data_IF_156940093927
#
_entry.id   IF_156940093927
#
_cell.length_a   1.000
_cell.length_b   1.000
_cell.length_c   1.000
_cell.angle_alpha   90.00
_cell.angle_beta   90.00
_cell.angle_gamma   90.00
#
_symmetry.space_group_name_H-M   'P 1'
#
loop_
_entity.id
_entity.type
_entity.pdbx_description
1 polymer ?
#
# COMPACT_ATOMS: atom_id res chain seq x y z
N UNK A 1 1.07 -19.01 -23.88
CA UNK A 1 -0.56 -19.22 -22.78
C UNK A 1 0.36 -19.83 -21.33
N UNK A 2 0.73 -18.36 -20.76
CA UNK A 2 1.00 -18.91 -18.83
C UNK A 2 0.38 -17.42 -18.26
N UNK A 3 -0.29 -16.67 -18.85
CA UNK A 3 -0.67 -15.15 -18.42
C UNK A 3 -1.64 -14.77 -17.17
N UNK A 4 -1.98 -16.20 -16.77
CA UNK A 4 -2.44 -16.16 -15.14
C UNK A 4 -1.51 -16.20 -14.50
N UNK A 5 -0.12 -16.32 -14.30
CA UNK A 5 0.53 -16.78 -13.25
C UNK A 5 1.32 -15.29 -13.25
N UNK A 6 1.36 -13.95 -14.37
CA UNK A 6 1.16 -12.69 -13.90
C UNK A 6 0.30 -12.39 -13.19
N UNK A 7 -0.81 -12.72 -12.50
CA UNK A 7 -1.89 -12.36 -11.98
C UNK A 7 -1.53 -12.65 -10.08
N UNK A 8 -0.78 -13.34 -9.56
CA UNK A 8 -0.34 -13.63 -8.39
C UNK A 8 0.99 -12.69 -8.20
N UNK A 9 1.48 -11.85 -9.23
CA UNK A 9 2.45 -11.03 -8.85
C UNK A 9 2.35 -9.71 -9.19
N UNK A 10 1.09 -9.56 -9.65
CA UNK A 10 0.21 -8.21 -10.20
C UNK A 10 0.12 -7.06 -8.69
N UNK A 11 0.26 -7.82 -7.36
CA UNK A 11 -0.30 -6.81 -6.13
C UNK A 11 0.36 -6.26 -5.99
N UNK A 12 0.22 -4.81 -6.18
CA UNK A 12 0.75 -3.61 -5.35
C UNK A 12 2.18 -3.62 -4.22
N UNK A 13 2.85 -3.18 -4.09
CA UNK A 13 3.62 -3.21 -3.06
C UNK A 13 3.53 -2.18 -1.54
N UNK A 14 3.67 -2.67 -0.22
CA UNK A 14 3.29 -1.50 0.64
C UNK A 14 4.39 -0.28 -0.05
N UNK A 15 4.34 0.99 0.35
CA UNK A 15 5.25 2.28 0.27
C UNK A 15 5.91 1.90 1.18
N UNK A 16 6.34 1.63 2.78
CA UNK A 16 6.68 1.57 3.36
C UNK A 16 7.54 -0.04 3.65
N UNK A 17 7.29 -0.90 3.76
CA UNK A 17 7.85 -1.91 3.90
C UNK A 17 8.07 -3.11 2.72
N UNK A 18 7.89 -2.30 1.63
CA UNK A 18 7.58 -3.50 0.08
C UNK A 18 7.01 -4.46 0.34
N UNK A 19 6.43 -5.07 1.05
CA UNK A 19 6.00 -6.28 1.01
C UNK A 19 4.74 -6.18 0.14
N UNK A 20 4.57 -7.28 -0.56
CA UNK A 20 3.34 -7.48 -1.62
C UNK A 20 2.21 -8.13 -0.61
N UNK A 21 0.96 -7.12 -0.74
CA UNK A 21 -0.04 -8.12 0.10
C UNK A 21 -1.35 -7.36 -0.60
N UNK A 22 -2.42 -7.80 -0.67
CA UNK A 22 -3.46 -7.56 -0.67
C UNK A 22 -4.40 -6.63 -0.26
N UNK A 23 -4.09 -6.99 0.85
CA UNK A 23 -4.91 -5.74 2.16
C UNK A 23 -3.99 -4.67 2.37
N UNK A 24 -4.74 -3.70 1.34
CA UNK A 24 -3.74 -2.36 1.53
C UNK A 24 -4.73 -1.26 1.53
N UNK A 25 -4.53 -0.24 2.28
CA UNK A 25 -5.01 0.95 2.49
C UNK A 25 -4.40 2.30 1.93
N UNK A 26 -5.43 2.96 1.29
CA UNK A 26 -4.42 4.39 0.23
C UNK A 26 -4.74 5.30 1.56
N UNK A 27 -3.52 6.19 1.70
CA UNK A 27 -3.15 7.30 2.49
C UNK A 27 -2.51 7.77 1.68
N UNK A 28 -2.51 9.20 1.96
CA UNK A 28 -2.22 10.52 1.55
C UNK A 28 -0.49 10.81 2.42
N UNK A 29 0.41 10.97 1.30
CA UNK A 29 1.28 11.34 2.53
C UNK A 29 1.63 13.39 2.39
N UNK A 30 2.52 13.31 2.68
CA UNK A 30 2.86 15.04 3.24
C UNK A 30 2.77 15.67 1.97
N UNK A 31 2.91 15.31 0.45
CA UNK A 31 3.18 15.73 -0.36
C UNK A 31 1.86 15.76 -1.44
N UNK A 32 0.34 15.07 -0.58
CA UNK A 32 -0.62 15.04 -0.98
C UNK A 32 -0.94 13.79 -2.30
N UNK A 33 0.22 13.06 -2.18
CA UNK A 33 0.65 11.95 -2.99
C UNK A 33 0.02 10.22 -2.46
N UNK A 34 -1.16 9.74 -2.89
CA UNK A 34 -1.57 8.63 -2.80
C UNK A 34 -0.09 7.82 -3.01
N UNK A 35 -0.41 7.07 -1.23
CA UNK A 35 0.69 6.02 -0.91
C UNK A 35 -0.23 4.69 -0.92
N UNK A 36 0.41 3.68 -1.02
CA UNK A 36 -0.37 1.97 -0.77
C UNK A 36 0.88 1.57 0.58
N UNK A 37 -0.47 1.65 2.09
CA UNK A 37 -0.02 0.66 3.29
C UNK A 37 -0.63 -0.49 3.73
N UNK A 38 0.25 -1.51 3.98
CA UNK A 38 -0.66 -2.42 4.48
C UNK A 38 -0.84 -2.49 5.97
N UNK A 39 -1.33 -3.43 6.43
CA UNK A 39 -2.16 -3.15 7.78
C UNK A 39 -1.18 -3.34 9.16
N UNK A 40 -0.18 -3.88 9.07
CA UNK A 40 1.19 -4.00 9.90
C UNK A 40 2.11 -2.49 9.91
N UNK A 41 1.63 -1.43 8.92
CA UNK A 41 2.14 -0.10 8.62
C UNK A 41 1.37 0.78 8.57
N UNK A 42 0.03 0.71 9.28
CA UNK A 42 -1.04 1.65 9.28
C UNK A 42 -0.88 2.45 10.11
N UNK A 43 -0.47 2.08 11.37
CA UNK A 43 -0.12 2.80 12.60
C UNK A 43 1.15 3.75 12.59
N UNK A 44 2.51 3.36 11.75
CA UNK A 44 3.17 3.99 11.29
C UNK A 44 3.06 5.31 9.93
N UNK A 45 1.87 5.10 9.62
CA UNK A 45 1.13 6.26 8.61
C UNK A 45 0.71 7.23 9.87
N UNK A 46 -0.46 6.71 10.61
CA UNK A 46 -0.91 7.79 11.53
C UNK A 46 -0.12 8.05 12.42
N UNK A 47 0.70 7.59 13.10
CA UNK A 47 2.14 8.36 13.55
C UNK A 47 2.49 9.54 12.98
N UNK A 48 2.64 9.35 11.35
CA UNK A 48 3.36 10.40 10.64
C UNK A 48 2.17 11.64 10.40
N UNK A 49 1.18 11.12 10.95
CA UNK A 49 -0.39 12.14 10.78
C UNK A 49 -0.89 11.97 9.26
N UNK A 50 -0.55 10.43 7.96
CA UNK A 50 -0.60 10.90 6.75
C UNK A 50 -2.67 10.71 6.69
N UNK A 51 -3.37 11.16 5.39
CA UNK A 51 -4.41 11.25 5.71
C UNK A 51 -5.13 9.66 4.86
N UNK A 52 -5.75 9.25 5.86
CA UNK A 52 -6.43 7.96 4.93
C UNK A 52 -7.43 8.67 3.47
N UNK A 53 -7.11 7.73 2.77
CA UNK A 53 -7.85 8.32 1.40
C UNK A 53 -9.17 7.22 1.36
N UNK A 54 -10.16 7.67 1.98
CA UNK A 54 -11.72 7.77 1.81
C UNK A 54 -12.40 7.24 0.64
#
# INVERSE_FOLDING_TARGET
MLDWLRKLFSGGTCTFCKRKTNEKRRYLNDKGKPIAVCTYCIEYAERRAYRRKR
#
